data_IF_495656651673
#
_entry.id   IF_495656651673
#
_cell.length_a   1.000
_cell.length_b   1.000
_cell.length_c   1.000
_cell.angle_alpha   90.00
_cell.angle_beta   90.00
_cell.angle_gamma   90.00
#
_symmetry.space_group_name_H-M   'P 1'
#
loop_
_entity.id
_entity.type
_entity.pdbx_description
1 polymer ?
#
# COMPACT_ATOMS: atom_id res chain seq x y z
N UNK A 1 -9.26 -33.60 -5.63
CA UNK A 1 -8.92 -32.20 -6.22
C UNK A 1 -9.93 -30.73 -6.04
N UNK A 2 -11.16 -31.10 -5.77
CA UNK A 2 -12.20 -29.97 -5.05
C UNK A 2 -11.52 -29.26 -4.23
N UNK A 3 -10.72 -29.61 -3.40
CA UNK A 3 -10.49 -28.90 -2.07
C UNK A 3 -9.29 -27.70 -2.57
N UNK A 4 -8.46 -27.95 -3.39
CA UNK A 4 -7.27 -27.19 -4.23
C UNK A 4 -8.23 -26.52 -4.83
N UNK A 5 -9.02 -26.48 -5.64
CA UNK A 5 -9.88 -25.56 -6.14
C UNK A 5 -10.43 -24.78 -5.21
N UNK A 6 -10.86 -25.06 -4.25
CA UNK A 6 -12.16 -23.94 -3.26
C UNK A 6 -10.83 -23.39 -2.84
N UNK A 7 -8.86 -23.75 -2.39
CA UNK A 7 -8.46 -23.06 -1.85
C UNK A 7 -7.84 -22.12 -2.66
N UNK A 8 -7.36 -22.38 -4.07
CA UNK A 8 -7.20 -21.08 -5.00
C UNK A 8 -8.09 -20.30 -5.42
N UNK A 9 -9.63 -20.32 -4.75
CA UNK A 9 -10.56 -19.13 -6.03
C UNK A 9 -10.52 -18.73 -4.52
N UNK A 10 -10.02 -18.95 -3.31
CA UNK A 10 -10.29 -18.49 -1.96
C UNK A 10 -9.03 -17.55 -2.12
N UNK A 11 -8.12 -17.74 -2.55
CA UNK A 11 -6.34 -17.18 -2.89
C UNK A 11 -6.92 -15.67 -3.76
N UNK A 12 -7.53 -16.23 -4.98
CA UNK A 12 -8.17 -15.31 -5.59
C UNK A 12 -9.39 -14.20 -5.28
N UNK A 13 -9.89 -14.22 -4.42
CA UNK A 13 -10.73 -13.64 -3.43
C UNK A 13 -10.39 -12.79 -2.82
N UNK A 14 -8.95 -13.27 -1.94
CA UNK A 14 -8.39 -12.12 -0.87
C UNK A 14 -7.28 -11.49 -2.03
N UNK A 15 -7.23 -11.83 -3.07
CA UNK A 15 -6.10 -11.12 -4.17
C UNK A 15 -7.05 -9.88 -4.62
N UNK A 16 -8.51 -10.52 -4.95
CA UNK A 16 -9.37 -9.13 -5.65
C UNK A 16 -9.55 -8.13 -4.08
N UNK A 17 -9.92 -8.54 -3.03
CA UNK A 17 -9.64 -7.79 -1.85
C UNK A 17 -8.56 -6.56 -1.75
N UNK A 18 -7.48 -7.35 -1.40
CA UNK A 18 -6.31 -6.80 -1.51
C UNK A 18 -5.93 -6.03 -3.00
N UNK A 19 -6.35 -5.96 -4.10
CA UNK A 19 -6.78 -4.92 -5.51
C UNK A 19 -7.59 -3.87 -5.06
N UNK A 20 -8.77 -3.80 -4.72
CA UNK A 20 -9.86 -3.13 -4.82
C UNK A 20 -9.35 -2.13 -3.06
N UNK A 21 -9.13 -2.75 -2.01
CA UNK A 21 -8.43 -1.80 -0.84
C UNK A 21 -7.41 -1.23 -1.84
N UNK A 22 -6.33 -1.69 -2.60
CA UNK A 22 -5.53 -0.44 -3.02
C UNK A 22 -5.82 0.79 -4.06
N UNK A 23 -6.98 0.07 -4.96
CA UNK A 23 -7.77 1.24 -5.58
C UNK A 23 -8.51 2.43 -5.13
N UNK A 24 -9.34 2.06 -3.64
CA UNK A 24 -9.72 3.01 -3.23
C UNK A 24 -8.67 3.93 -2.63
N UNK A 25 -7.52 3.83 -1.69
CA UNK A 25 -6.61 3.92 -1.41
C UNK A 25 -5.46 4.90 -2.09
N UNK A 26 -5.32 4.39 -3.38
CA UNK A 26 -4.94 5.36 -4.27
C UNK A 26 -5.76 6.53 -4.57
N UNK A 27 -6.93 6.77 -4.94
CA UNK A 27 -7.70 7.44 -5.56
C UNK A 27 -7.65 8.54 -4.23
N UNK A 28 -7.75 8.13 -2.83
CA UNK A 28 -7.24 8.87 -1.66
C UNK A 28 -6.27 10.10 -1.73
N UNK A 29 -5.32 8.97 -1.81
CA UNK A 29 -3.61 9.17 -1.91
C UNK A 29 -3.70 10.59 -3.25
N UNK A 30 -4.11 10.26 -4.28
CA UNK A 30 -4.30 11.22 -5.71
C UNK A 30 -4.51 12.46 -5.42
N UNK A 31 -5.80 12.22 -4.41
CA UNK A 31 -6.07 13.61 -3.50
C UNK A 31 -5.41 14.19 -2.07
N UNK A 32 -4.28 14.13 -1.98
CA UNK A 32 -3.39 14.15 -0.76
C UNK A 32 -4.30 13.65 0.53
N UNK A 33 -4.78 12.41 0.65
CA UNK A 33 -5.78 12.13 1.61
C UNK A 33 -4.71 10.96 2.42
N UNK A 34 -4.30 11.09 3.30
CA UNK A 34 -3.42 10.26 4.42
C UNK A 34 -3.71 9.82 5.53
N UNK A 35 -5.29 10.19 5.86
CA UNK A 35 -5.45 10.01 7.24
C UNK A 35 -5.23 8.36 7.33
N UNK A 36 -5.65 7.70 6.51
CA UNK A 36 -5.72 6.35 6.84
C UNK A 36 -4.93 5.20 6.27
N UNK A 37 -3.76 5.84 6.30
CA UNK A 37 -2.39 5.27 5.69
C UNK A 37 -2.41 4.23 6.76
N UNK A 38 -1.94 4.37 7.91
CA UNK A 38 -2.08 3.36 8.92
C UNK A 38 -3.14 2.19 8.84
N UNK A 39 -4.31 2.82 8.96
CA UNK A 39 -5.40 1.30 8.62
C UNK A 39 -5.21 0.31 7.43
N UNK A 40 -4.57 1.16 6.25
CA UNK A 40 -4.31 0.60 4.82
C UNK A 40 -3.20 -0.31 5.41
N UNK A 41 -2.32 -0.16 5.64
CA UNK A 41 -0.79 -1.08 5.83
C UNK A 41 -1.70 -1.89 6.87
N UNK A 42 -2.25 -1.60 7.87
CA UNK A 42 -2.48 -2.86 8.44
C UNK A 42 -3.73 -4.08 8.09
N UNK A 43 -4.48 -3.27 7.62
CA UNK A 43 -5.81 -4.12 6.48
C UNK A 43 -4.66 -4.89 5.32
N UNK A 44 -3.75 -4.53 4.66
CA UNK A 44 -3.07 -5.35 3.95
C UNK A 44 -2.19 -6.57 4.90
N UNK A 45 -1.70 -6.10 5.85
CA UNK A 45 -0.39 -7.24 6.31
C UNK A 45 -1.72 -8.35 6.67
N UNK A 46 -2.69 -7.84 7.09
CA UNK A 46 -3.97 -8.72 7.96
C UNK A 46 -4.44 -9.95 6.41
N UNK A 47 -4.40 -9.39 5.21
CA UNK A 47 -5.09 -10.11 4.08
C UNK A 47 -3.39 -10.68 3.58
N UNK A 48 -2.45 -10.53 3.67
CA UNK A 48 -1.25 -11.25 3.11
C UNK A 48 -1.17 -12.73 4.31
N UNK A 49 -1.29 -12.19 5.75
CA UNK A 49 -1.38 -13.47 6.82
C UNK A 49 -2.43 -14.54 6.39
N UNK A 50 -3.55 -13.85 6.22
CA UNK A 50 -4.51 -15.07 5.12
C UNK A 50 -4.28 -15.60 4.21
N UNK A 51 -3.44 -14.69 2.97
CA UNK A 51 -2.65 -15.65 2.22
C UNK A 51 -1.67 -16.65 2.07
N UNK A 52 -0.88 -16.21 2.67
CA UNK A 52 -0.09 -17.10 3.50
C UNK A 52 -0.70 -18.10 4.30
N UNK A 53 -1.58 -18.11 5.17
CA UNK A 53 -2.01 -19.32 5.55
C UNK A 53 -2.70 -19.97 4.30
N UNK A 54 -3.40 -19.32 3.65
CA UNK A 54 -4.05 -20.27 2.13
C UNK A 54 -2.97 -20.64 1.76
N UNK A 55 -2.03 -20.81 1.42
CA UNK A 55 -0.98 -21.14 0.30
C UNK A 55 -0.36 -22.19 1.30
N UNK A 56 -0.26 -22.07 3.11
CA UNK A 56 0.25 -23.18 3.44
C UNK A 56 -1.15 -24.51 3.17
N UNK A 57 -2.03 -24.26 3.42
CA UNK A 57 -3.17 -25.68 3.41
C UNK A 57 -3.03 -25.69 2.30
N UNK A 58 -2.94 -25.24 1.04
CA UNK A 58 -2.71 -25.81 -0.83
C UNK A 58 -1.45 -26.46 -0.77
N UNK A 59 -0.56 -26.44 -0.04
CA UNK A 59 0.91 -27.27 -0.13
C UNK A 59 0.48 -28.30 0.62
N UNK A 60 -0.16 -28.67 1.84
CA UNK A 60 -0.84 -29.06 2.84
C UNK A 60 -1.79 -30.71 1.82
N UNK A 61 -2.30 -29.78 1.55
CA UNK A 61 -3.85 -30.72 0.42
C UNK A 61 -3.15 -30.84 -0.60
N UNK A 62 -1.81 -30.47 -1.55
CA UNK A 62 -1.39 -30.91 -2.44
C UNK A 62 -0.50 -31.93 -1.82
N UNK A 63 -0.03 -32.43 -0.84
CA UNK A 63 0.97 -33.06 -0.11
C UNK A 63 0.13 -34.49 -0.15
N UNK A 64 -1.19 -34.19 0.78
CA UNK A 64 -2.01 -35.41 0.93
C UNK A 64 -2.51 -36.36 -0.66
N UNK A 65 -2.45 -35.09 -1.69
CA UNK A 65 -3.37 -35.95 -2.68
C UNK A 65 -1.61 -37.19 -3.38
N UNK A 66 -1.97 -38.23 -3.46
CA UNK A 66 -0.86 -39.28 -3.46
C UNK A 66 -0.88 -39.46 -4.95
N UNK A 67 0.40 -39.78 -5.32
CA UNK A 67 1.26 -39.08 -6.75
C UNK A 67 -0.01 -40.30 -8.33
N UNK A 68 -0.90 -41.19 -7.31
CA UNK A 68 -1.67 -41.72 -8.20
C UNK A 68 -2.72 -40.94 -8.89
N UNK A 69 -3.51 -39.80 -7.98
CA UNK A 69 -4.59 -39.38 -8.24
C UNK A 69 -4.55 -38.72 -9.93
N UNK A 70 -5.99 -39.28 -10.38
CA UNK A 70 -6.31 -39.46 -12.12
C UNK A 70 -6.96 -37.63 -11.55
N UNK A 71 -6.81 -36.76 -12.47
CA UNK A 71 -6.97 -35.70 -12.63
C UNK A 71 -8.04 -35.50 -13.59
N UNK A 72 -9.25 -35.27 -13.34
CA UNK A 72 -10.38 -34.92 -14.67
C UNK A 72 -10.32 -34.07 -15.22
N UNK A 73 -10.45 -34.07 -16.84
CA UNK A 73 -10.21 -32.94 -17.41
C UNK A 73 -10.56 -31.46 -17.25
N UNK A 74 -11.90 -31.40 -16.53
CA UNK A 74 -12.73 -30.45 -16.09
C UNK A 74 -12.25 -30.01 -14.75
N UNK A 75 -11.37 -30.44 -13.72
CA UNK A 75 -10.78 -29.70 -12.55
C UNK A 75 -9.06 -29.52 -12.80
N UNK A 76 -8.70 -30.09 -14.25
CA UNK A 76 -7.59 -29.34 -14.52
C UNK A 76 -7.77 -27.83 -15.25
N UNK A 77 -8.69 -27.62 -16.26
CA UNK A 77 -9.25 -26.38 -16.55
C UNK A 77 -9.68 -25.55 -15.47
N UNK A 78 -10.24 -25.90 -14.81
CA UNK A 78 -10.35 -24.87 -12.91
C UNK A 78 -9.21 -24.54 -12.65
N UNK A 79 -8.24 -25.76 -12.30
CA UNK A 79 -7.38 -24.66 -11.77
C UNK A 79 -6.53 -24.34 -12.96
N UNK A 80 -6.13 -24.37 -13.85
CA UNK A 80 -5.60 -23.63 -15.16
C UNK A 80 -6.54 -22.16 -15.24
N UNK A 81 -7.37 -22.29 -14.47
CA UNK A 81 -8.52 -20.47 -14.85
C UNK A 81 -8.38 -20.15 -13.66
N UNK A 82 -8.25 -20.79 -12.61
CA UNK A 82 -8.06 -19.96 -10.74
C UNK A 82 -6.42 -19.51 -10.72
N UNK A 83 -5.38 -20.60 -11.85
CA UNK A 83 -4.21 -19.44 -11.51
C UNK A 83 -3.93 -18.58 -12.40
N UNK A 84 -4.42 -18.51 -13.77
CA UNK A 84 -4.79 -17.70 -14.57
C UNK A 84 -5.57 -15.79 -13.97
N UNK A 85 -6.08 -16.02 -13.24
CA UNK A 85 -7.20 -15.03 -12.24
C UNK A 85 -5.76 -14.73 -10.96
N UNK A 86 -4.67 -15.28 -10.41
CA UNK A 86 -4.08 -15.05 -9.34
C UNK A 86 -2.78 -14.72 -10.58
N UNK A 87 -2.65 -14.75 -11.26
CA UNK A 87 -1.82 -13.96 -12.31
C UNK A 87 -1.72 -12.84 -12.88
N UNK A 88 -2.84 -12.64 -12.89
CA UNK A 88 -4.29 -11.34 -13.57
C UNK A 88 -3.65 -10.27 -12.18
N UNK A 89 -4.10 -10.69 -11.38
CA UNK A 89 -4.59 -9.90 -9.94
C UNK A 89 -2.70 -9.60 -9.38
N UNK A 90 -2.39 -10.64 -9.26
CA UNK A 90 -0.74 -10.23 -8.48
C UNK A 90 0.21 -9.25 -9.35
N UNK A 91 0.16 -9.26 -10.76
CA UNK A 91 0.63 -8.36 -11.74
C UNK A 91 0.05 -7.37 -11.64
N UNK A 92 -1.55 -6.57 -11.67
CA UNK A 92 -1.96 -5.73 -10.90
C UNK A 92 -1.49 -5.07 -9.90
N UNK A 93 -2.04 -5.62 -8.87
CA UNK A 93 -1.45 -5.26 -7.39
C UNK A 93 0.10 -4.70 -7.53
N UNK A 94 0.97 -5.20 -8.21
CA UNK A 94 2.35 -4.97 -8.15
C UNK A 94 1.95 -3.40 -8.78
N UNK A 95 1.35 -3.24 -9.91
CA UNK A 95 1.62 -1.78 -10.87
C UNK A 95 1.06 -0.93 -9.61
N UNK A 96 0.18 -1.57 -8.73
CA UNK A 96 -0.54 -0.47 -8.20
C UNK A 96 0.17 0.00 -6.87
N UNK A 97 1.49 -0.92 -6.32
CA UNK A 97 2.45 -0.67 -5.81
C UNK A 97 2.97 0.24 -5.84
N UNK A 98 3.21 0.21 -7.08
CA UNK A 98 4.36 1.03 -7.58
C UNK A 98 3.35 2.80 -7.37
N UNK A 99 2.65 2.62 -7.56
CA UNK A 99 1.70 3.80 -8.09
C UNK A 99 1.58 4.53 -6.59
N UNK A 100 0.90 3.84 -5.61
CA UNK A 100 1.09 4.02 -4.04
C UNK A 100 2.56 4.37 -3.17
N UNK A 101 3.81 3.91 -4.12
CA UNK A 101 5.09 4.46 -3.38
C UNK A 101 5.45 5.61 -4.02
N UNK A 102 4.97 6.15 -5.40
CA UNK A 102 5.16 7.31 -6.15
C UNK A 102 4.11 8.34 -5.09
N UNK A 103 2.95 8.14 -4.96
CA UNK A 103 2.13 8.88 -4.40
C UNK A 103 2.57 9.57 -2.67
N UNK A 104 3.28 8.47 -1.77
CA UNK A 104 3.52 8.51 -0.57
C UNK A 104 5.46 9.26 -0.67
N UNK A 105 6.12 9.26 -2.10
CA UNK A 105 7.67 10.12 -2.07
C UNK A 105 7.23 11.67 -2.84
N UNK A 106 5.69 11.78 -3.55
CA UNK A 106 5.20 12.90 -3.76
C UNK A 106 4.95 13.86 -2.31
N UNK A 107 4.06 13.47 -1.57
CA UNK A 107 3.67 13.63 -0.58
C UNK A 107 5.02 13.69 0.60
N UNK A 108 5.51 13.40 0.56
CA UNK A 108 6.78 13.20 1.63
C UNK A 108 7.98 14.58 0.85
N UNK A 109 7.91 14.55 -0.19
CA UNK A 109 8.56 15.74 -0.93
C UNK A 109 7.87 16.98 -0.62
N UNK A 110 6.49 17.13 -0.60
CA UNK A 110 5.76 18.27 -0.65
C UNK A 110 5.96 18.58 0.94
N UNK A 111 6.11 17.86 2.05
CA UNK A 111 5.95 18.47 3.19
C UNK A 111 7.57 18.94 3.97
N UNK A 112 8.73 18.03 3.08
CA UNK A 112 9.74 19.29 3.01
C UNK A 112 9.92 19.83 2.82
N UNK A 113 9.51 20.19 2.09
CA UNK A 113 9.00 22.30 0.99
C UNK A 113 8.89 22.58 2.41
N UNK A 114 7.57 22.79 2.49
CA UNK A 114 6.42 22.65 3.29
C UNK A 114 7.42 23.41 4.50
N UNK A 115 8.24 22.29 5.15
CA UNK A 115 8.95 22.87 6.53
C UNK A 115 10.36 22.99 6.41
N UNK A 116 10.95 23.62 5.35
CA UNK A 116 11.71 24.31 4.60
C UNK A 116 10.85 25.73 4.78
N UNK A 117 10.43 25.99 4.01
CA UNK A 117 9.53 27.41 3.99
C UNK A 117 9.19 27.66 5.40
N UNK A 118 8.53 27.10 6.32
CA UNK A 118 8.20 27.58 7.72
C UNK A 118 9.69 27.61 8.58
N UNK A 119 10.47 27.45 8.35
CA UNK A 119 11.72 27.09 8.94
C UNK A 119 12.73 28.62 8.50
N UNK A 120 12.70 28.99 6.73
CA UNK A 120 12.72 30.30 6.69
C UNK A 120 12.08 31.41 6.37
N UNK A 121 10.81 31.45 7.02
CA UNK A 121 9.90 32.56 7.63
C UNK A 121 9.88 32.55 8.94
N UNK A 122 10.19 31.82 10.06
CA UNK A 122 10.47 31.96 10.99
C UNK A 122 11.65 32.65 11.38
N UNK A 123 12.66 32.40 10.79
CA UNK A 123 13.99 33.05 10.59
C UNK A 123 13.77 34.57 10.05
N UNK A 124 12.97 34.57 8.98
CA UNK A 124 12.44 36.04 9.04
C UNK A 124 12.08 37.08 9.71
N UNK A 125 10.73 36.35 10.68
CA UNK A 125 10.20 37.04 11.55
C UNK A 125 11.23 37.39 12.79
N UNK A 126 11.85 36.04 13.09
CA UNK A 126 13.10 36.14 14.11
C UNK A 126 13.81 37.98 13.85
N UNK A 127 14.12 37.80 12.91
CA UNK A 127 15.08 38.93 12.05
C UNK A 127 14.35 40.34 12.39
N UNK A 128 13.49 40.79 12.52
CA UNK A 128 12.44 41.11 12.54
C UNK A 128 11.76 42.26 14.10
N UNK A 129 12.03 41.52 15.09
CA UNK A 129 11.77 41.00 16.07
C UNK A 129 12.83 42.02 17.02
N UNK A 130 14.11 41.67 16.71
CA UNK A 130 15.44 42.24 17.20
C UNK A 130 15.42 43.60 16.68
N UNK A 131 14.63 44.34 16.01
CA UNK A 131 14.97 45.77 15.51
C UNK A 131 14.21 46.67 16.67
N UNK A 132 13.72 46.40 17.88
CA UNK A 132 13.63 47.42 18.90
C UNK A 132 14.70 48.45 18.82
N UNK A 133 14.83 49.58 17.83
CA UNK A 133 15.16 51.05 18.21
C UNK A 133 16.26 50.96 19.83
N UNK A 134 17.32 50.58 19.67
CA UNK A 134 18.59 51.26 20.81
C UNK A 134 19.29 52.74 19.78
N UNK A 135 18.04 53.50 19.23
CA UNK A 135 18.87 55.13 18.69
C UNK A 135 18.48 55.80 20.08
N UNK A 136 19.65 56.15 21.33
CA UNK A 136 19.93 56.61 21.88
C UNK A 136 20.12 58.20 21.08
N UNK A 137 19.02 58.98 21.29
CA UNK A 137 19.23 60.48 20.71
C UNK A 137 19.73 60.88 21.71
N UNK A 138 21.00 61.18 21.34
CA UNK A 138 21.83 61.91 22.48
C UNK A 138 21.38 63.58 21.50
N UNK A 139 21.23 64.13 22.54
CA UNK A 139 20.39 65.37 22.20
C UNK A 139 21.48 66.60 22.36
N UNK A 140 22.72 67.39 21.76
CA UNK A 140 23.20 67.96 21.39
C UNK A 140 22.42 69.17 21.95
N UNK A 141 22.45 69.69 23.27
CA UNK A 141 22.88 71.40 23.68
C UNK A 141 22.14 71.91 24.24
#
# INVERSE_FOLDING_TARGET
MTRIITLLNEKNHYLEKFYALNEVELANFAQGQFDNLEHFYQTRDRILDVLKYVDAQIEKAHSEIGAESVIAENERREVKSALSIKDEYVARIIEQDIQVLACIEMAKNSIIRELQEVRRNRKAVGGYKTKTFNQRLDEEV
#
